data_IF_955495565934
#
_entry.id   IF_955495565934
#
_cell.length_a   1.000
_cell.length_b   1.000
_cell.length_c   1.000
_cell.angle_alpha   90.00
_cell.angle_beta   90.00
_cell.angle_gamma   90.00
#
_symmetry.space_group_name_H-M   'P 1'
#
loop_
_entity.id
_entity.type
_entity.pdbx_description
1 polymer ?
#
# COMPACT_ATOMS: atom_id res chain seq x y z
N UNK A 1 -6.03 9.92 -20.72
CA UNK A 1 -4.90 8.95 -20.07
C UNK A 1 -5.07 7.73 -19.80
N UNK A 2 -4.43 6.93 -19.87
CA UNK A 2 -4.96 5.77 -19.74
C UNK A 2 -5.05 4.88 -18.89
N UNK A 3 -5.93 4.30 -18.81
CA UNK A 3 -6.46 3.59 -16.99
C UNK A 3 -5.31 2.54 -16.96
N UNK A 4 -4.70 2.62 -15.92
CA UNK A 4 -3.63 1.67 -15.89
C UNK A 4 -4.20 -0.02 -15.89
N UNK A 5 -4.01 -0.68 -16.41
CA UNK A 5 -4.72 -2.05 -17.01
C UNK A 5 -4.47 -2.82 -15.20
N UNK A 6 -5.58 -2.55 -14.78
CA UNK A 6 -5.28 -3.20 -12.95
C UNK A 6 -4.57 -4.81 -13.42
N UNK A 7 -3.61 -5.13 -12.96
CA UNK A 7 -2.45 -6.49 -12.91
C UNK A 7 -3.64 -7.02 -12.63
N UNK A 8 -4.35 -8.75 -13.37
CA UNK A 8 -5.01 -9.36 -12.84
C UNK A 8 -4.03 -10.20 -12.36
N UNK A 9 -4.64 -11.11 -11.41
CA UNK A 9 -4.09 -12.35 -10.26
C UNK A 9 -3.76 -13.00 -11.60
N UNK A 10 -2.45 -13.31 -11.75
CA UNK A 10 -1.99 -14.69 -12.82
C UNK A 10 -2.37 -15.95 -12.40
N UNK A 11 -3.84 -16.77 -12.83
CA UNK A 11 -4.15 -17.49 -12.24
C UNK A 11 -4.04 -19.09 -12.91
N UNK A 12 -3.47 -20.50 -12.30
CA UNK A 12 -2.96 -21.55 -13.26
C UNK A 12 -4.24 -22.47 -12.92
N UNK A 13 -4.97 -23.17 -14.35
CA UNK A 13 -5.79 -24.27 -14.49
C UNK A 13 -5.78 -25.29 -13.60
N UNK A 14 -6.30 -25.68 -12.85
CA UNK A 14 -6.32 -27.06 -11.66
C UNK A 14 -6.71 -28.02 -12.85
N UNK A 15 -6.65 -28.18 -14.26
CA UNK A 15 -7.13 -29.59 -14.59
C UNK A 15 -5.83 -29.46 -15.48
N UNK A 16 -5.02 -28.42 -16.38
CA UNK A 16 -3.91 -28.60 -17.34
C UNK A 16 -2.80 -27.31 -17.15
N UNK A 17 -2.83 -26.92 -16.00
CA UNK A 17 -1.75 -25.91 -15.57
C UNK A 17 -1.75 -25.00 -16.52
N UNK A 18 -2.48 -25.02 -17.66
CA UNK A 18 -2.41 -23.47 -18.23
C UNK A 18 -2.94 -22.24 -18.04
N UNK A 19 -2.11 -21.40 -18.41
CA UNK A 19 -2.90 -20.08 -17.63
C UNK A 19 -4.13 -19.60 -18.00
N UNK A 20 -4.70 -19.13 -16.92
CA UNK A 20 -6.34 -18.69 -17.27
C UNK A 20 -6.13 -16.85 -17.13
N UNK A 21 -7.08 -16.70 -17.94
CA UNK A 21 -7.25 -15.31 -18.41
C UNK A 21 -8.49 -14.35 -17.55
N UNK A 22 -8.23 -13.94 -16.63
CA UNK A 22 -9.87 -13.50 -15.58
C UNK A 22 -10.69 -12.52 -16.92
N UNK A 23 -11.77 -12.80 -16.58
CA UNK A 23 -12.89 -11.92 -17.43
C UNK A 23 -13.32 -11.55 -17.10
N UNK A 24 -14.54 -11.25 -15.90
CA UNK A 24 -15.65 -10.24 -15.11
C UNK A 24 -15.18 -10.77 -13.72
N UNK A 25 -15.06 -9.20 -12.97
CA UNK A 25 -15.13 -9.37 -11.66
C UNK A 25 -15.96 -8.61 -10.81
N UNK A 26 -16.53 -9.08 -9.94
CA UNK A 26 -18.03 -8.61 -8.81
C UNK A 26 -17.19 -8.91 -7.46
N UNK A 27 -17.17 -7.44 -7.22
CA UNK A 27 -16.79 -6.63 -5.73
C UNK A 27 -18.11 -7.06 -4.81
N UNK A 28 -17.74 -8.31 -4.06
CA UNK A 28 -18.66 -9.00 -2.99
C UNK A 28 -18.70 -7.58 -1.67
N UNK A 29 -17.20 -7.76 -1.19
CA UNK A 29 -17.47 -6.27 -0.03
C UNK A 29 -15.67 -5.68 0.14
N UNK A 30 -15.16 -4.70 0.67
CA UNK A 30 -14.26 -4.10 0.45
C UNK A 30 -12.90 -5.04 0.60
N UNK A 31 -12.70 -6.14 1.24
CA UNK A 31 -12.05 -7.34 1.75
C UNK A 31 -11.96 -8.07 0.47
N UNK A 32 -13.30 -8.88 -0.06
CA UNK A 32 -13.50 -9.53 -1.74
C UNK A 32 -14.03 -9.23 -2.33
N UNK A 33 -13.13 -10.14 -3.56
CA UNK A 33 -13.40 -10.17 -5.02
C UNK A 33 -13.81 -11.33 -5.73
N UNK A 34 -15.05 -11.82 -5.97
CA UNK A 34 -14.86 -12.62 -7.00
C UNK A 34 -14.80 -12.12 -9.04
N UNK A 35 -13.90 -13.33 -8.81
CA UNK A 35 -13.44 -13.35 -10.34
C UNK A 35 -13.62 -14.77 -11.09
N UNK A 36 -14.46 -14.31 -12.37
CA UNK A 36 -14.99 -15.63 -13.68
C UNK A 36 -13.02 -15.39 -14.06
N UNK A 37 -12.54 -16.87 -14.52
CA UNK A 37 -11.46 -17.10 -15.21
C UNK A 37 -11.44 -18.58 -16.50
N UNK A 38 -11.03 -18.11 -17.34
CA UNK A 38 -11.10 -18.90 -18.40
C UNK A 38 -9.89 -19.44 -18.79
N UNK A 39 -9.97 -20.82 -19.03
CA UNK A 39 -8.67 -21.18 -19.42
C UNK A 39 -8.11 -20.88 -20.73
N UNK A 40 -7.35 -20.83 -21.00
CA UNK A 40 -6.41 -20.65 -22.36
C UNK A 40 -6.20 -21.67 -23.16
N UNK A 41 -5.87 -22.93 -22.45
CA UNK A 41 -5.76 -23.92 -23.83
C UNK A 41 -7.29 -24.34 -23.94
N UNK A 42 -7.82 -24.14 -25.40
CA UNK A 42 -8.83 -25.07 -26.06
C UNK A 42 -9.40 -25.96 -25.92
N UNK A 43 -8.48 -27.45 -25.76
CA UNK A 43 -8.87 -28.41 -25.39
C UNK A 43 -9.67 -28.35 -23.49
N UNK A 44 -9.03 -27.62 -23.11
CA UNK A 44 -9.18 -27.76 -21.50
C UNK A 44 -10.62 -27.29 -21.00
N UNK A 45 -10.56 -26.15 -22.06
CA UNK A 45 -12.01 -24.76 -22.36
C UNK A 45 -12.72 -24.63 -20.42
N UNK A 46 -11.85 -25.03 -19.63
CA UNK A 46 -12.46 -24.72 -17.93
C UNK A 46 -12.50 -23.10 -17.76
N UNK A 47 -13.57 -23.09 -17.31
CA UNK A 47 -14.05 -22.01 -16.15
C UNK A 47 -14.70 -21.71 -15.14
N UNK A 48 -13.77 -21.50 -14.51
CA UNK A 48 -14.48 -21.38 -12.80
C UNK A 48 -14.26 -20.37 -12.07
N UNK A 49 -14.55 -19.68 -10.87
CA UNK A 49 -14.68 -18.56 -9.70
C UNK A 49 -13.32 -18.69 -9.16
N UNK A 50 -12.88 -17.77 -8.96
CA UNK A 50 -11.76 -17.60 -8.17
C UNK A 50 -12.43 -16.24 -7.38
N UNK A 51 -12.37 -16.23 -5.56
CA UNK A 51 -12.34 -15.34 -4.98
C UNK A 51 -10.76 -14.82 -4.33
N UNK A 52 -10.81 -13.78 -4.59
CA UNK A 52 -10.09 -12.97 -3.92
C UNK A 52 -10.15 -12.31 -2.88
N UNK A 53 -9.55 -12.74 -1.36
CA UNK A 53 -9.06 -11.50 -0.55
C UNK A 53 -8.24 -11.18 0.28
N UNK A 54 -8.66 -10.12 0.72
CA UNK A 54 -7.41 -9.47 1.94
C UNK A 54 -7.79 -9.96 3.27
N UNK A 55 -6.80 -10.73 3.51
CA UNK A 55 -6.91 -11.70 4.61
C UNK A 55 -6.35 -11.05 5.93
N UNK A 56 -5.03 -10.41 6.21
CA UNK A 56 -4.41 -9.46 7.13
C UNK A 56 -3.78 -8.89 6.32
N UNK A 57 -3.26 -7.30 7.41
CA UNK A 57 -2.36 -6.55 7.01
C UNK A 57 -1.33 -6.82 7.35
N UNK A 58 -0.65 -6.48 6.75
CA UNK A 58 1.02 -6.91 6.97
C UNK A 58 1.94 -5.42 7.04
N UNK A 59 1.44 -4.43 6.20
CA UNK A 59 1.89 -3.00 6.82
C UNK A 59 0.89 -1.78 6.82
N UNK A 60 0.82 -1.21 8.00
CA UNK A 60 0.32 -0.36 8.14
C UNK A 60 -0.54 0.74 7.29
N UNK A 61 -1.46 0.61 6.78
CA UNK A 61 -2.18 1.94 5.89
C UNK A 61 -1.85 3.01 6.45
N UNK A 62 -1.43 4.65 5.21
CA UNK A 62 -1.72 5.58 5.97
C UNK A 62 -2.75 6.50 5.83
N UNK A 63 -3.48 5.82 5.25
CA UNK A 63 -4.98 6.52 5.57
C UNK A 63 -5.96 5.23 5.88
N UNK A 64 -6.41 4.86 7.38
CA UNK A 64 -6.68 3.73 7.49
C UNK A 64 -8.27 3.97 7.26
N UNK A 65 -9.33 2.70 6.70
CA UNK A 65 -10.48 3.20 6.76
C UNK A 65 -11.26 2.74 8.31
N UNK A 66 -11.96 2.88 8.76
CA UNK A 66 -12.53 2.43 9.96
C UNK A 66 -13.65 1.55 9.92
N UNK A 67 -14.61 1.58 8.95
CA UNK A 67 -15.04 0.11 8.23
C UNK A 67 -14.52 -1.00 7.74
N UNK A 68 -13.33 -1.39 7.76
CA UNK A 68 -12.06 -2.30 7.12
C UNK A 68 -11.78 -2.96 8.52
N UNK A 69 -11.91 -4.11 8.40
CA UNK A 69 -11.27 -4.58 10.26
C UNK A 69 -10.69 -6.07 9.27
N UNK A 70 -9.15 -5.45 9.29
CA UNK A 70 -8.60 -6.93 8.83
C UNK A 70 -7.01 -7.40 10.31
N UNK A 71 -7.09 -8.53 10.62
CA UNK A 71 -6.37 -8.89 11.71
C UNK A 71 -5.19 -7.97 11.02
N UNK A 72 -4.10 -7.71 12.29
CA UNK A 72 -2.93 -7.99 11.73
C UNK A 72 -1.99 -9.05 12.27
N UNK A 73 -0.73 -9.05 10.62
CA UNK A 73 0.11 -10.18 11.01
C UNK A 73 0.80 -10.03 12.18
N UNK A 74 1.33 -11.57 12.32
CA UNK A 74 2.29 -11.65 13.68
C UNK A 74 3.58 -10.92 14.24
N UNK A 75 3.96 -10.65 12.39
CA UNK A 75 5.06 -9.92 12.65
C UNK A 75 5.32 -8.21 13.68
N UNK A 76 3.41 -8.07 12.72
CA UNK A 76 3.67 -6.65 13.66
C UNK A 76 3.56 -6.80 15.13
N UNK A 77 4.76 -6.21 15.85
CA UNK A 77 4.27 -6.08 17.19
C UNK A 77 3.58 -4.99 18.15
N UNK A 78 2.28 -5.30 18.31
CA UNK A 78 1.02 -4.68 18.66
C UNK A 78 1.35 -3.48 19.74
N UNK A 79 2.04 -4.22 20.83
CA UNK A 79 1.94 -3.67 21.78
C UNK A 79 3.29 -2.30 21.55
N UNK A 80 4.35 -2.37 21.19
CA UNK A 80 5.20 -1.14 20.59
C UNK A 80 4.64 -0.53 20.12
N UNK A 81 3.93 -0.64 19.18
CA UNK A 81 3.15 0.37 17.86
C UNK A 81 2.56 1.29 18.58
N UNK A 82 1.49 0.20 19.21
CA UNK A 82 0.12 1.12 20.74
C UNK A 82 1.69 2.55 21.44
N UNK A 83 2.17 1.84 22.01
CA UNK A 83 2.90 2.61 22.69
C UNK A 83 3.74 3.78 22.19
N UNK A 84 4.42 3.71 20.98
CA UNK A 84 4.59 4.44 20.32
C UNK A 84 3.70 5.60 19.40
N UNK A 85 2.56 5.35 19.43
CA UNK A 85 1.77 6.29 18.55
C UNK A 85 0.82 6.98 20.27
N UNK A 86 0.78 6.63 21.40
CA UNK A 86 0.61 6.97 22.10
C UNK A 86 1.58 8.37 23.03
N UNK A 87 3.01 7.74 22.59
CA UNK A 87 3.80 8.37 23.41
C UNK A 87 4.64 9.69 22.59
N UNK A 88 4.60 9.28 21.37
CA UNK A 88 5.32 9.98 20.07
C UNK A 88 4.15 11.22 20.37
N UNK A 89 5.32 12.84 20.42
CA UNK A 89 4.39 13.71 19.68
C UNK A 89 4.25 13.68 18.26
N UNK A 90 3.27 14.74 17.57
CA UNK A 90 3.00 14.07 16.29
C UNK A 90 4.32 14.94 15.53
N UNK A 91 4.84 14.69 14.35
CA UNK A 91 5.57 15.35 13.64
C UNK A 91 5.49 16.84 13.49
N UNK A 92 6.06 18.00 13.40
CA UNK A 92 6.19 18.95 13.25
C UNK A 92 5.83 19.06 11.49
N UNK A 93 4.37 20.07 11.30
CA UNK A 93 4.34 19.63 9.89
C UNK A 93 5.15 20.21 9.06
N UNK A 94 5.25 19.97 7.87
CA UNK A 94 6.26 20.84 6.81
C UNK A 94 6.22 22.33 6.32
N UNK A 95 4.52 22.19 6.77
CA UNK A 95 3.99 23.88 6.38
C UNK A 95 4.71 24.65 7.56
N UNK A 96 4.94 23.84 8.78
CA UNK A 96 6.39 24.77 10.25
C UNK A 96 7.16 24.80 9.73
N UNK A 97 7.92 25.02 8.45
CA UNK A 97 9.22 25.77 8.24
C UNK A 97 9.01 27.12 8.83
N UNK A 98 9.83 27.39 9.59
CA UNK A 98 10.25 28.76 9.94
C UNK A 98 11.13 29.55 8.50
N UNK A 99 9.54 30.16 8.09
CA UNK A 99 10.11 31.09 7.37
C UNK A 99 10.97 32.49 8.05
N UNK A 100 12.07 32.39 8.27
CA UNK A 100 12.90 33.44 9.06
C UNK A 100 13.80 32.90 10.08
N UNK A 101 14.48 31.57 9.91
CA UNK A 101 16.12 31.06 10.48
C UNK A 101 16.69 31.24 9.52
N UNK A 102 17.30 31.92 8.59
CA UNK A 102 18.45 32.22 8.07
C UNK A 102 19.43 32.63 9.69
N UNK A 103 20.06 31.42 9.78
CA UNK A 103 21.27 31.87 10.47
C UNK A 103 22.16 33.12 10.27
N UNK A 104 21.73 33.90 11.16
CA UNK A 104 22.33 35.21 11.34
C UNK A 104 24.25 35.02 12.29
N UNK A 105 24.40 34.16 11.60
CA UNK A 105 25.75 33.68 11.84
C UNK A 105 26.05 34.83 11.25
N UNK A 106 26.36 35.93 11.84
CA UNK A 106 27.40 37.31 11.56
C UNK A 106 28.61 36.82 11.48
N UNK A 107 28.96 36.86 10.07
CA UNK A 107 30.38 36.29 9.41
C UNK A 107 30.83 37.63 9.78
N UNK A 108 31.43 38.11 11.08
CA UNK A 108 31.84 39.07 11.59
C UNK A 108 33.32 39.15 11.09
N UNK A 109 33.44 40.51 10.25
CA UNK A 109 34.50 41.22 10.43
C UNK A 109 35.98 40.28 10.19
N UNK A 110 36.12 39.59 8.79
CA UNK A 110 37.14 38.95 8.60
C UNK A 110 38.36 40.04 7.77
N UNK A 111 38.17 41.11 7.59
CA UNK A 111 39.14 41.77 6.69
C UNK A 111 39.62 42.97 6.89
N UNK A 112 39.61 43.41 8.29
CA UNK A 112 40.21 44.33 8.42
C UNK A 112 41.77 43.75 9.29
N UNK A 113 42.74 43.60 8.24
CA UNK A 113 43.96 43.67 9.00
C UNK A 113 44.33 43.20 7.17
N UNK A 114 45.09 44.14 6.46
CA UNK A 114 46.30 44.36 5.73
C UNK A 114 46.51 45.55 4.98
N UNK A 115 46.28 46.35 4.85
CA UNK A 115 46.48 48.09 3.64
C UNK A 115 47.05 49.08 4.25
#
# INVERSE_FOLDING_TARGET
>A
MSRPRAARLGVRCPHCDARCVGQRDRRISRVLTEVDYLCTNPECNHRFVVAVEAVRTIGLSSTPRTDVHLPLSSHIRRGVIATQISTLPPARSSDEWPAGQAASDSTGDLFEATG
#
